data_IF_557498713501
#
_entry.id   IF_557498713501
#
_cell.length_a   1.000
_cell.length_b   1.000
_cell.length_c   1.000
_cell.angle_alpha   90.00
_cell.angle_beta   90.00
_cell.angle_gamma   90.00
#
_symmetry.space_group_name_H-M   'P 1'
#
loop_
_entity.id
_entity.type
_entity.pdbx_description
1 polymer ?
#
# COMPACT_ATOMS: atom_id res chain seq x y z
N UNK A 1 -29.42 16.69 -22.06
CA UNK A 1 -28.64 16.64 -21.43
C UNK A 1 -27.80 15.74 -21.32
N UNK A 2 -27.56 15.75 -20.97
CA UNK A 2 -26.61 15.39 -20.72
C UNK A 2 -26.15 14.61 -19.86
N UNK A 3 -25.83 14.24 -19.67
CA UNK A 3 -24.78 14.13 -18.27
C UNK A 3 -24.24 13.57 -18.55
N UNK A 4 -23.64 13.80 -18.52
CA UNK A 4 -22.66 12.98 -18.45
C UNK A 4 -21.98 13.07 -17.10
N UNK A 5 -21.96 12.98 -16.46
CA UNK A 5 -21.65 13.25 -15.64
C UNK A 5 -21.38 11.98 -14.59
N UNK A 6 -21.23 10.96 -14.91
CA UNK A 6 -21.23 9.61 -13.98
C UNK A 6 -19.47 9.56 -14.15
N UNK A 7 -18.80 10.08 -15.49
CA UNK A 7 -17.57 10.35 -15.62
C UNK A 7 -16.61 10.48 -14.54
N UNK A 8 -17.32 11.83 -13.51
CA UNK A 8 -16.64 12.26 -12.74
C UNK A 8 -16.20 11.52 -11.87
N UNK A 9 -17.22 10.77 -11.03
CA UNK A 9 -16.96 9.91 -10.34
C UNK A 9 -16.16 9.52 -9.76
N UNK A 10 -15.54 8.59 -11.67
CA UNK A 10 -14.48 7.69 -12.01
C UNK A 10 -13.29 8.22 -12.21
N UNK A 11 -13.58 9.61 -12.83
CA UNK A 11 -11.91 10.15 -12.66
C UNK A 11 -11.06 9.74 -11.75
N UNK A 12 -10.07 9.35 -11.78
CA UNK A 12 -9.02 9.08 -11.21
C UNK A 12 -8.77 8.25 -10.20
N UNK A 13 -9.88 7.33 -9.78
CA UNK A 13 -10.39 6.02 -9.10
C UNK A 13 -9.29 6.23 -7.90
N UNK A 14 -8.55 4.41 -7.26
CA UNK A 14 -8.26 5.25 -6.08
C UNK A 14 -7.41 3.68 -6.39
N UNK A 15 -6.00 4.04 -5.97
CA UNK A 15 -5.05 2.93 -6.34
C UNK A 15 -4.56 2.61 -4.59
N UNK A 16 -4.26 1.44 -4.01
CA UNK A 16 -3.79 0.83 -2.90
C UNK A 16 -2.82 0.25 -3.00
N UNK A 17 -1.77 0.65 -2.16
CA UNK A 17 -0.23 0.65 -1.66
C UNK A 17 -0.23 0.48 -0.81
N UNK A 18 -0.42 -1.28 -0.46
CA UNK A 18 -0.34 -1.78 1.18
C UNK A 18 0.98 -2.15 1.64
N UNK A 19 1.77 -2.27 2.52
CA UNK A 19 2.99 -2.01 2.61
C UNK A 19 3.14 -2.71 4.39
N UNK A 20 4.22 -2.94 4.85
CA UNK A 20 4.06 -3.64 6.32
C UNK A 20 5.48 -2.66 6.49
N UNK A 21 5.84 -2.91 8.29
CA UNK A 21 6.78 -2.11 8.93
C UNK A 21 8.24 -2.65 8.91
N UNK A 22 8.30 -3.27 7.66
CA UNK A 22 9.63 -3.85 7.21
C UNK A 22 9.94 -2.86 6.51
N UNK A 23 9.48 -2.73 5.11
CA UNK A 23 9.76 -1.57 4.33
C UNK A 23 9.12 -1.54 3.28
N UNK A 24 8.85 -0.44 2.35
CA UNK A 24 8.63 -0.18 1.02
C UNK A 24 9.17 -0.35 -0.68
N UNK A 25 8.74 -0.91 -0.96
CA UNK A 25 9.53 -1.46 -2.36
C UNK A 25 9.17 -0.18 -2.60
N UNK A 26 10.87 0.45 -3.13
CA UNK A 26 10.94 1.36 -4.08
C UNK A 26 10.41 1.28 -5.26
N UNK A 27 10.49 0.07 -6.04
CA UNK A 27 9.71 0.20 -7.53
C UNK A 27 8.39 0.37 -7.51
N UNK A 28 7.55 -0.53 -6.12
CA UNK A 28 6.50 -0.51 -6.23
C UNK A 28 5.62 1.08 -6.10
N UNK A 29 6.47 1.73 -5.20
CA UNK A 29 5.67 3.23 -4.63
C UNK A 29 6.60 4.10 -6.21
N UNK A 30 7.38 4.03 -6.82
CA UNK A 30 7.66 4.52 -8.24
C UNK A 30 6.29 4.46 -9.01
N UNK A 31 6.13 3.06 -9.11
CA UNK A 31 5.03 2.29 -10.25
C UNK A 31 3.69 3.16 -9.59
N UNK A 32 3.32 3.51 -8.69
CA UNK A 32 2.20 3.75 -7.87
C UNK A 32 2.35 5.08 -8.07
N UNK A 33 2.89 6.16 -7.72
CA UNK A 33 3.54 7.59 -8.20
C UNK A 33 2.94 7.80 -9.31
N UNK A 34 3.74 6.87 -10.59
CA UNK A 34 3.44 7.12 -11.90
C UNK A 34 2.12 6.68 -12.30
N UNK A 35 1.45 5.99 -12.26
CA UNK A 35 0.02 5.77 -12.30
C UNK A 35 -0.80 6.36 -11.60
N UNK A 36 -0.83 6.92 -10.64
CA UNK A 36 -1.95 7.94 -9.56
C UNK A 36 -1.92 9.30 -10.77
N UNK A 37 -0.51 9.83 -11.41
CA UNK A 37 -0.30 10.92 -12.11
C UNK A 37 -0.75 10.89 -13.34
N UNK A 38 -0.48 9.79 -13.55
CA UNK A 38 -0.93 8.81 -14.97
C UNK A 38 -2.37 9.19 -15.33
N UNK A 39 -3.50 8.95 -14.32
CA UNK A 39 -4.53 8.21 -14.36
C UNK A 39 -5.52 9.50 -13.34
N UNK A 40 -4.67 10.56 -12.49
CA UNK A 40 -5.75 11.26 -11.75
C UNK A 40 -5.98 10.36 -10.89
N UNK A 41 -5.27 9.20 -10.07
CA UNK A 41 -6.48 8.71 -9.02
C UNK A 41 -5.34 9.32 -7.98
N UNK A 42 -6.29 8.34 -6.69
CA UNK A 42 -5.85 9.40 -5.46
C UNK A 42 -5.28 7.62 -5.45
N UNK A 43 -3.90 8.11 -4.65
CA UNK A 43 -3.31 7.35 -3.53
C UNK A 43 -3.44 6.71 -2.34
N UNK A 44 -3.80 5.31 -1.69
CA UNK A 44 -4.12 5.29 -0.65
C UNK A 44 -2.82 3.96 -0.32
N UNK A 45 -1.71 4.57 0.37
CA UNK A 45 -0.71 4.28 0.62
C UNK A 45 -1.37 3.52 2.62
N UNK A 46 -1.08 2.08 2.77
CA UNK A 46 -1.84 1.41 3.89
C UNK A 46 -0.58 0.82 4.48
N UNK A 47 -0.61 1.26 5.81
CA UNK A 47 0.15 0.21 6.41
C UNK A 47 0.08 -0.83 7.70
N UNK A 48 -0.18 -1.99 7.19
CA UNK A 48 -0.42 -3.43 7.61
C UNK A 48 0.57 -3.41 8.48
N UNK A 49 -0.66 -3.45 9.71
CA UNK A 49 -0.03 -3.93 11.41
C UNK A 49 -0.12 -5.07 11.78
N UNK A 50 0.67 -5.60 12.28
CA UNK A 50 0.38 -7.56 13.00
C UNK A 50 0.35 -7.12 14.26
N UNK A 51 -0.78 -7.92 14.59
CA UNK A 51 -0.95 -7.92 16.09
C UNK A 51 -0.71 -9.14 16.85
N UNK A 52 0.20 -9.19 17.61
CA UNK A 52 0.48 -10.57 18.18
C UNK A 52 -0.85 -11.33 18.75
N UNK A 53 -1.17 -12.84 18.73
CA UNK A 53 -2.26 -13.37 19.44
C UNK A 53 -2.22 -13.09 20.75
N UNK A 54 -1.47 -13.30 21.73
CA UNK A 54 -1.94 -13.03 23.36
C UNK A 54 -2.33 -11.24 23.40
N UNK A 55 -2.11 -10.11 22.35
CA UNK A 55 -2.53 -8.74 22.75
C UNK A 55 -4.03 -8.67 22.15
N UNK A 56 -5.08 -7.80 22.10
CA UNK A 56 -6.14 -7.24 21.89
C UNK A 56 -5.58 -6.51 20.67
N UNK A 57 -6.95 -7.14 19.42
CA UNK A 57 -6.78 -6.25 18.18
C UNK A 57 -5.93 -4.92 18.22
N UNK A 58 -6.69 -3.88 19.18
CA UNK A 58 -6.59 -2.49 19.78
C UNK A 58 -5.54 -2.17 20.31
N UNK A 59 -4.75 -3.06 20.30
CA UNK A 59 -3.33 -2.66 21.29
C UNK A 59 -2.64 -1.49 20.65
N UNK A 60 -2.26 -0.90 21.47
CA UNK A 60 -1.16 -0.39 20.67
C UNK A 60 -0.05 -1.37 20.37
N UNK A 61 0.55 -0.80 19.22
CA UNK A 61 1.98 -1.36 19.13
C UNK A 61 3.10 -0.64 18.50
N UNK A 62 3.79 -0.17 19.38
CA UNK A 62 4.72 0.65 19.77
C UNK A 62 6.32 0.60 18.79
N UNK A 63 6.62 -1.09 19.03
CA UNK A 63 7.29 -1.12 17.89
C UNK A 63 7.04 -1.54 16.19
N UNK A 64 6.00 -1.44 16.07
CA UNK A 64 5.80 -1.41 14.64
C UNK A 64 5.37 -0.47 13.86
N UNK A 65 4.78 0.62 14.81
CA UNK A 65 4.22 1.79 14.59
C UNK A 65 5.43 2.93 14.73
N UNK A 66 6.77 2.94 15.64
CA UNK A 66 7.84 3.55 15.17
C UNK A 66 8.55 3.35 13.92
N UNK A 67 8.32 2.37 13.09
CA UNK A 67 8.90 2.36 11.99
C UNK A 67 7.86 2.62 10.97
N UNK A 68 6.68 2.25 10.77
CA UNK A 68 5.35 2.28 10.10
C UNK A 68 4.84 3.50 10.09
N UNK A 69 4.86 4.09 10.79
CA UNK A 69 3.84 5.48 11.02
C UNK A 69 5.05 6.16 9.97
N UNK A 70 6.39 6.69 10.55
CA UNK A 70 7.27 7.70 9.67
C UNK A 70 7.33 7.21 8.35
N UNK A 71 7.10 6.07 7.70
CA UNK A 71 6.92 5.49 6.59
C UNK A 71 6.14 5.87 5.88
N UNK A 72 4.92 5.65 6.59
CA UNK A 72 3.58 6.34 6.10
C UNK A 72 3.57 7.72 5.36
N UNK A 73 4.03 8.59 6.53
CA UNK A 73 3.85 9.35 6.58
C UNK A 73 5.04 10.44 5.14
N UNK A 74 6.43 9.33 5.23
CA UNK A 74 6.93 9.96 4.14
C UNK A 74 6.40 9.55 3.16
N UNK A 75 5.88 8.54 2.97
CA UNK A 75 4.93 8.46 1.57
C UNK A 75 3.87 9.45 1.15
N UNK A 76 3.19 9.98 2.04
CA UNK A 76 2.17 10.51 1.54
C UNK A 76 2.95 12.43 1.56
N UNK A 77 4.01 12.56 2.29
CA UNK A 77 4.55 13.64 1.87
C UNK A 77 4.99 13.69 0.21
N UNK A 78 6.18 12.62 0.22
CA UNK A 78 6.20 12.57 -1.32
C UNK A 78 5.01 12.43 -2.60
N UNK A 79 3.94 11.92 -2.35
CA UNK A 79 3.08 11.67 -3.43
C UNK A 79 2.24 13.30 -3.22
N UNK A 80 2.32 14.07 -1.64
CA UNK A 80 1.43 15.02 -2.11
C UNK A 80 2.53 16.46 -2.85
N UNK A 81 3.64 16.15 -2.72
CA UNK A 81 4.64 16.78 -3.50
C UNK A 81 5.32 16.52 -4.91
N UNK A 82 4.31 15.62 -5.39
CA UNK A 82 3.97 15.21 -6.98
C UNK A 82 2.39 15.98 -7.31
N UNK A 83 1.57 16.24 -6.18
CA UNK A 83 0.85 16.50 -6.65
C UNK A 83 -0.52 15.41 -6.46
N UNK A 84 -0.65 14.71 -6.14
CA UNK A 84 -1.09 13.20 -6.17
C UNK A 84 -1.94 13.73 -4.83
N UNK A 85 -3.23 13.55 -5.44
CA UNK A 85 -3.97 13.58 -3.97
C UNK A 85 -3.83 11.93 -2.99
N UNK A 86 -3.63 12.09 -1.98
CA UNK A 86 -3.32 10.80 -0.76
C UNK A 86 -4.39 10.42 0.16
N UNK A 87 -4.53 9.34 0.55
CA UNK A 87 -5.70 9.13 1.67
C UNK A 87 -5.16 8.15 2.22
N UNK A 88 -4.33 8.15 3.49
CA UNK A 88 -3.29 7.22 4.30
C UNK A 88 -4.53 6.44 5.01
N UNK A 89 -4.19 5.24 5.07
CA UNK A 89 -4.56 3.68 5.82
C UNK A 89 -4.04 3.41 7.18
N UNK A 90 -3.90 2.55 7.92
CA UNK A 90 -3.55 1.99 9.00
C UNK A 90 -4.17 0.79 9.23
N UNK A 91 -3.87 -0.38 8.91
CA UNK A 91 -5.08 -1.43 9.04
C UNK A 91 -4.55 -2.68 9.58
N UNK A 92 -5.04 -3.35 10.98
CA UNK A 92 -4.55 -4.13 11.64
C UNK A 92 -5.16 -5.19 11.50
N UNK A 93 -4.19 -5.93 11.71
CA UNK A 93 -5.12 -7.54 11.76
C UNK A 93 -3.89 -8.99 12.14
N UNK A 94 -3.69 -10.18 12.28
CA UNK A 94 -3.54 -11.26 13.00
C UNK A 94 -2.31 -11.72 11.92
N UNK A 95 -2.70 -11.41 10.61
CA UNK A 95 -1.35 -11.79 10.07
C UNK A 95 -1.53 -10.34 9.01
N UNK A 96 -0.68 -10.06 8.06
CA UNK A 96 -0.97 -9.21 6.77
C UNK A 96 -1.76 -9.60 5.90
N UNK A 97 -1.88 -10.92 5.78
CA UNK A 97 -3.01 -10.97 5.08
C UNK A 97 -4.63 -10.59 5.85
N UNK A 98 -4.74 -11.05 6.99
CA UNK A 98 -5.81 -10.43 7.92
C UNK A 98 -6.13 -8.53 7.56
N UNK A 99 -5.23 -8.27 7.93
CA UNK A 99 -4.98 -6.55 7.58
C UNK A 99 -5.27 -6.05 6.21
N UNK A 100 -4.79 -6.48 5.11
CA UNK A 100 -5.05 -6.17 4.21
C UNK A 100 -6.49 -6.79 3.92
N UNK A 101 -7.51 -7.82 3.89
CA UNK A 101 -8.59 -8.21 4.02
C UNK A 101 -9.57 -7.36 4.42
N UNK A 102 -9.55 -7.16 5.72
CA UNK A 102 -10.16 -6.05 6.44
C UNK A 102 -10.48 -4.80 6.15
N UNK A 103 -9.45 -4.39 4.93
CA UNK A 103 -9.44 -2.99 4.32
C UNK A 103 -10.09 -3.23 3.19
N UNK A 104 -9.98 -4.37 2.30
CA UNK A 104 -10.35 -4.20 1.10
C UNK A 104 -12.20 -4.72 1.23
N UNK A 105 -12.51 -5.37 2.98
CA UNK A 105 -13.73 -5.30 2.48
C UNK A 105 -14.37 -4.52 3.31
N UNK A 106 -13.59 -3.44 3.74
CA UNK A 106 -14.59 -2.25 4.01
C UNK A 106 -14.63 -0.83 3.15
N UNK A 107 -13.54 -0.85 2.07
CA UNK A 107 -13.50 -0.07 1.07
C UNK A 107 -13.37 -0.87 -0.27
N UNK A 108 -13.89 0.30 -1.35
CA UNK A 108 -13.58 -0.33 -2.29
C UNK A 108 -12.16 0.07 -3.34
N UNK A 109 -11.31 -0.69 -4.33
CA UNK A 109 -10.04 -0.12 -4.79
C UNK A 109 -10.09 -0.14 -6.15
N UNK A 110 -9.67 0.20 -6.68
CA UNK A 110 -9.37 0.50 -8.70
C UNK A 110 -8.35 -0.84 -9.15
N UNK A 111 -7.36 -0.55 -7.99
CA UNK A 111 -6.04 -1.02 -8.38
C UNK A 111 -5.51 -1.54 -7.12
N UNK A 112 -4.52 -2.67 -6.95
CA UNK A 112 -3.62 -2.79 -6.01
C UNK A 112 -2.37 -3.12 -6.24
N UNK A 113 -1.27 -2.78 -5.86
CA UNK A 113 -0.15 -2.70 -6.31
C UNK A 113 0.63 -2.89 -4.90
N UNK A 114 1.08 -4.53 -5.33
CA UNK A 114 1.74 -4.90 -4.62
C UNK A 114 3.33 -5.68 -4.90
N UNK A 115 4.05 -5.57 -4.30
CA UNK A 115 5.89 -6.03 -4.54
C UNK A 115 5.83 -7.66 -3.78
N UNK A 116 6.61 -8.18 -4.31
CA UNK A 116 6.85 -9.89 -4.57
C UNK A 116 8.07 -9.92 -3.71
N UNK A 117 8.16 -10.09 -2.73
CA UNK A 117 9.52 -10.27 -2.64
C UNK A 117 9.73 -11.55 -1.95
N UNK A 118 10.90 -12.45 -1.79
CA UNK A 118 11.25 -13.69 -2.00
C UNK A 118 11.80 -14.19 -0.07
N UNK A 119 11.58 -12.90 0.50
CA UNK A 119 11.80 -12.57 1.47
C UNK A 119 9.97 -12.89 2.61
N UNK A 120 9.68 -14.09 2.53
CA UNK A 120 8.19 -13.80 3.30
C UNK A 120 8.37 -12.94 4.51
N UNK A 121 9.01 -12.90 5.72
CA UNK A 121 9.17 -12.00 6.58
C UNK A 121 9.09 -10.46 6.20
N UNK A 122 9.03 -10.10 5.37
CA UNK A 122 9.33 -8.44 4.46
C UNK A 122 7.81 -8.31 4.01
N UNK A 123 6.80 -9.23 3.49
CA UNK A 123 5.75 -8.48 3.38
C UNK A 123 4.63 -9.89 3.30
N UNK A 124 3.91 -9.47 1.85
CA UNK A 124 2.89 -10.60 1.68
C UNK A 124 3.77 -12.12 1.10
N UNK A 125 3.34 -13.09 1.46
CA UNK A 125 3.68 -14.32 1.18
C UNK A 125 3.24 -14.41 -0.15
N UNK A 126 3.94 -15.89 -0.96
CA UNK A 126 3.29 -16.39 -2.05
C UNK A 126 1.77 -16.41 -2.00
N UNK A 127 1.13 -17.53 -0.46
CA UNK A 127 -0.02 -17.80 -0.46
C UNK A 127 -0.51 -16.52 -0.40
N UNK A 128 -0.65 -15.22 0.03
CA UNK A 128 -0.66 -14.46 0.51
C UNK A 128 -1.11 -14.11 -1.12
N UNK A 129 -0.43 -13.52 -2.00
CA UNK A 129 0.00 -12.84 -3.70
C UNK A 129 -1.53 -14.12 -4.02
N UNK A 130 -1.33 -15.25 -4.04
CA UNK A 130 -2.52 -16.60 -4.69
C UNK A 130 -4.03 -15.65 -3.87
N UNK A 131 -3.71 -15.64 -2.93
CA UNK A 131 -5.70 -15.27 -2.48
C UNK A 131 -5.76 -14.50 -2.72
N UNK A 132 -4.62 -13.06 -2.73
CA UNK A 132 -5.26 -11.88 -3.91
C UNK A 132 -5.86 -12.37 -4.83
N UNK A 133 -5.37 -13.12 -5.76
CA UNK A 133 -4.92 -12.74 -7.37
C UNK A 133 -6.86 -13.75 -7.25
N UNK A 134 -7.30 -14.36 -6.12
CA UNK A 134 -8.28 -15.09 -6.57
C UNK A 134 -9.82 -14.53 -6.05
N UNK A 135 -9.46 -13.94 -4.95
CA UNK A 135 -10.29 -13.09 -4.27
C UNK A 135 -10.77 -11.37 -4.18
N UNK A 136 -10.21 -10.92 -4.39
CA UNK A 136 -10.32 -9.16 -4.92
C UNK A 136 -9.86 -9.04 -6.55
N UNK A 137 -11.40 -8.16 -6.37
CA UNK A 137 -12.01 -7.83 -7.85
C UNK A 137 -11.55 -6.51 -8.28
N UNK A 138 -9.91 -6.53 -8.31
CA UNK A 138 -9.38 -4.97 -8.81
C UNK A 138 -8.65 -5.60 -9.36
N UNK A 139 -8.11 -4.35 -10.32
CA UNK A 139 -6.27 -4.53 -11.01
C UNK A 139 -5.50 -4.76 -10.09
N UNK A 140 -4.97 -6.03 -10.22
CA UNK A 140 -3.52 -6.22 -9.71
C UNK A 140 -2.37 -5.84 -10.33
N UNK A 141 -1.33 -5.10 -9.96
CA UNK A 141 0.20 -4.76 -10.16
C UNK A 141 0.94 -5.99 -8.75
N UNK A 142 1.64 -6.89 -9.69
CA UNK A 142 2.54 -7.43 -8.64
C UNK A 142 3.54 -6.94 -9.58
N UNK A 143 4.67 -6.10 -8.75
CA UNK A 143 6.00 -6.34 -9.26
C UNK A 143 7.34 -7.11 -8.19
N UNK A 144 7.95 -7.36 -9.05
CA UNK A 144 9.06 -8.62 -8.38
C UNK A 144 10.62 -8.00 -8.99
N UNK A 145 10.94 -6.90 -8.38
CA UNK A 145 11.95 -6.26 -8.82
C UNK A 145 13.01 -6.99 -9.51
N UNK A 146 14.15 -6.92 -9.93
CA UNK A 146 15.48 -7.65 -10.45
C UNK A 146 16.39 -7.64 -9.21
N UNK A 147 17.20 -8.70 -8.76
CA UNK A 147 17.80 -8.68 -7.60
C UNK A 147 18.58 -7.81 -7.67
N UNK A 148 19.48 -7.11 -8.61
CA UNK A 148 20.16 -5.61 -8.06
C UNK A 148 19.17 -4.35 -8.07
N UNK A 149 18.04 -4.71 -7.95
CA UNK A 149 16.84 -3.32 -8.05
C UNK A 149 15.79 -3.62 -6.84
N UNK A 150 15.68 -4.65 -6.15
CA UNK A 150 15.38 -5.17 -4.73
C UNK A 150 15.82 -4.00 -3.85
N UNK A 151 15.55 -3.13 -3.88
CA UNK A 151 16.07 -2.27 -2.39
C UNK A 151 14.67 -1.58 -2.02
N UNK A 152 14.82 -1.77 -0.82
CA UNK A 152 13.59 -1.45 -0.36
C UNK A 152 14.52 0.29 0.37
N UNK A 153 13.20 0.73 0.74
CA UNK A 153 12.97 2.55 1.83
C UNK A 153 12.69 2.23 2.44
N UNK A 154 13.81 2.79 3.91
CA UNK A 154 13.23 3.15 4.78
C UNK A 154 12.76 4.80 5.17
N UNK A 155 12.01 4.73 6.25
CA UNK A 155 11.52 5.91 6.24
C UNK A 155 12.78 6.77 6.16
N UNK A 156 14.06 6.82 7.05
CA UNK A 156 14.91 7.36 6.73
C UNK A 156 15.55 7.84 5.45
N UNK A 157 15.31 6.99 4.55
CA UNK A 157 15.49 7.67 3.09
C UNK A 157 15.07 8.35 2.52
N UNK A 158 13.71 8.10 2.63
CA UNK A 158 12.15 9.35 2.21
C UNK A 158 12.50 10.27 2.44
N UNK A 159 12.94 10.69 3.93
CA UNK A 159 13.55 11.86 4.48
C UNK A 159 14.38 12.73 3.86
N UNK A 160 15.52 12.14 3.23
CA UNK A 160 16.58 12.46 2.60
C UNK A 160 16.42 12.60 0.93
N UNK A 161 16.57 11.90 0.09
CA UNK A 161 16.93 12.16 -1.02
C UNK A 161 15.98 11.10 -1.91
N UNK A 162 14.83 11.86 -2.53
CA UNK A 162 14.42 11.12 -3.61
C UNK A 162 14.84 11.19 -5.31
#
# INVERSE_FOLDING_TARGET
MRRRNGSNGKAGGRILLPFTNQAISRRAFEAAIRLAQAEGATLIPAFLARVPRNLPLQSPLPGACTVGMPLLEAVEQRATAEGIPVDARVSRGRTYRDALQHLLEQERFDRVIVSATDNARQGLSEDDLAWLLRTVPAEILILRPAPDDARSISASVLDGHF
#
